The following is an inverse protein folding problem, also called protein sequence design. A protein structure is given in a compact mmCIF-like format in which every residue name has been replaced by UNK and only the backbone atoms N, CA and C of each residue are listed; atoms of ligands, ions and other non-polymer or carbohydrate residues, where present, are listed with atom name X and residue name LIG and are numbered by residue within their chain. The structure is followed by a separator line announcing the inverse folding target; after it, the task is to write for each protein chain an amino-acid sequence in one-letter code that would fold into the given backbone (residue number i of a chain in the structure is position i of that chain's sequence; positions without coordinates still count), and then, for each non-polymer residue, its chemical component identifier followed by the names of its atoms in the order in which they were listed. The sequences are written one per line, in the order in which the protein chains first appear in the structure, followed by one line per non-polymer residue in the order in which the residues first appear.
data_IF_984407733834
#
_entry.id   IF_984407733834
#
_cell.length_a   1.000
_cell.length_b   1.000
_cell.length_c   1.000
_cell.angle_alpha   90.00
_cell.angle_beta   90.00
_cell.angle_gamma   90.00
#
_symmetry.space_group_name_H-M   'P 1'
#
loop_
_entity.id
_entity.type
_entity.pdbx_description
1 polymer ?
#
# COMPACT_ATOMS: atom_id res chain seq x y z
N UNK A 1 -28.36 -9.68 14.38
CA UNK A 1 -27.98 -9.65 13.09
C UNK A 1 -27.01 -10.43 12.67
N UNK A 2 -27.00 -10.95 11.30
CA UNK A 2 -25.53 -11.65 11.00
C UNK A 2 -25.21 -11.39 9.39
N UNK A 3 -24.24 -11.91 8.95
CA UNK A 3 -23.81 -11.68 7.62
C UNK A 3 -25.13 -12.18 7.03
N UNK A 4 -25.66 -13.54 6.83
CA UNK A 4 -26.94 -13.39 5.82
C UNK A 4 -28.39 -12.23 5.93
N UNK A 5 -28.08 -11.63 6.87
CA UNK A 5 -29.22 -10.58 7.10
C UNK A 5 -28.41 -9.61 6.78
N UNK A 6 -27.41 -9.25 6.30
CA UNK A 6 -26.53 -7.68 5.80
C UNK A 6 -26.47 -8.23 3.72
N UNK A 7 -26.69 -9.10 3.44
CA UNK A 7 -26.34 -9.55 2.24
C UNK A 7 -27.94 -9.81 1.66
N UNK A 8 -28.97 -10.01 2.33
CA UNK A 8 -29.96 -9.59 1.35
C UNK A 8 -30.61 -8.12 1.71
N UNK A 9 -30.08 -7.11 1.94
CA UNK A 9 -30.23 -6.22 1.59
C UNK A 9 -29.83 -6.12 -0.39
N UNK A 10 -30.34 -5.34 -0.75
CA UNK A 10 -29.61 -5.29 -2.19
C UNK A 10 -28.56 -4.52 -1.99
N UNK A 11 -28.03 -3.41 -2.25
CA UNK A 11 -27.02 -2.71 -2.11
C UNK A 11 -25.97 -3.60 -1.46
N UNK A 12 -26.17 -3.77 -0.95
CA UNK A 12 -25.13 -4.57 -0.06
C UNK A 12 -24.58 -6.01 -0.53
N UNK A 13 -25.49 -6.38 -0.82
CA UNK A 13 -25.63 -8.06 -1.85
C UNK A 13 -24.59 -7.41 -3.17
N UNK A 14 -25.50 -6.69 -3.87
CA UNK A 14 -24.54 -6.08 -5.29
C UNK A 14 -22.85 -6.02 -5.31
N UNK A 15 -22.29 -5.06 -4.04
CA UNK A 15 -21.06 -4.64 -3.42
C UNK A 15 -20.71 -5.62 -3.35
N UNK A 16 -21.45 -7.00 -2.54
CA UNK A 16 -20.30 -7.83 -1.84
C UNK A 16 -19.99 -9.01 -2.99
N UNK A 17 -21.06 -9.10 -3.82
CA UNK A 17 -20.95 -9.94 -5.32
C UNK A 17 -19.95 -9.20 -6.36
N UNK A 18 -19.76 -7.88 -6.30
CA UNK A 18 -18.48 -6.87 -7.36
C UNK A 18 -17.48 -7.86 -6.51
N UNK A 19 -16.79 -7.16 -5.45
CA UNK A 19 -15.97 -7.10 -4.96
C UNK A 19 -15.64 -8.97 -4.71
N UNK A 20 -16.39 -9.75 -4.72
CA UNK A 20 -16.05 -11.24 -4.84
C UNK A 20 -15.31 -12.07 -5.72
N UNK A 21 -16.03 -10.80 -7.51
CA UNK A 21 -15.44 -11.67 -8.38
C UNK A 21 -14.18 -11.49 -8.34
N UNK A 22 -13.43 -10.64 -7.58
CA UNK A 22 -12.11 -10.79 -7.65
C UNK A 22 -11.38 -10.67 -6.82
N UNK A 23 -11.76 -12.05 -5.78
CA UNK A 23 -11.00 -13.38 -4.68
C UNK A 23 -10.37 -14.61 -5.37
N UNK A 24 -10.06 -14.33 -6.27
CA UNK A 24 -9.22 -15.23 -7.28
C UNK A 24 -7.82 -14.87 -7.33
N UNK A 25 -7.64 -13.42 -7.37
CA UNK A 25 -6.46 -12.78 -6.72
C UNK A 25 -5.44 -13.43 -6.04
N UNK A 26 -4.13 -13.77 -6.61
CA UNK A 26 -3.17 -14.48 -5.64
C UNK A 26 -2.10 -14.00 -5.95
N UNK A 27 -1.58 -12.92 -4.75
CA UNK A 27 -0.19 -12.39 -5.11
C UNK A 27 1.23 -12.48 -4.39
N UNK A 28 1.89 -12.14 -5.22
CA UNK A 28 3.43 -12.36 -4.71
C UNK A 28 4.04 -11.03 -5.26
N UNK A 29 5.17 -10.93 -4.41
CA UNK A 29 5.83 -9.33 -4.38
C UNK A 29 7.03 -10.14 -4.91
N UNK A 30 7.79 -9.51 -6.42
CA UNK A 30 8.68 -9.26 -6.67
C UNK A 30 10.10 -8.12 -6.90
N UNK A 31 11.08 -8.38 -6.00
CA UNK A 31 12.17 -7.77 -6.20
C UNK A 31 13.15 -7.75 -7.80
N UNK A 32 12.68 -6.79 -8.56
CA UNK A 32 13.25 -7.08 -9.96
C UNK A 32 15.01 -6.46 -10.49
N UNK A 33 15.02 -5.73 -9.39
CA UNK A 33 16.41 -4.91 -9.73
C UNK A 33 17.00 -4.25 -8.55
N UNK A 34 18.13 -4.23 -8.34
CA UNK A 34 19.05 -3.76 -7.06
C UNK A 34 19.74 -2.33 -7.98
N UNK A 35 18.90 -1.78 -8.69
CA UNK A 35 19.54 -0.23 -9.72
C UNK A 35 18.69 0.37 -9.02
N UNK A 36 19.00 1.68 -8.60
CA UNK A 36 17.86 2.83 -8.57
C UNK A 36 18.88 3.89 -8.51
N UNK A 37 18.12 5.18 -9.57
CA UNK A 37 18.59 6.50 -9.40
C UNK A 37 18.80 7.11 -8.32
N UNK A 38 18.10 7.28 -7.27
CA UNK A 38 17.66 7.43 -6.28
C UNK A 38 18.38 6.76 -5.09
N UNK A 39 18.03 7.30 -4.01
CA UNK A 39 18.32 6.81 -2.38
C UNK A 39 17.33 7.71 -1.54
N UNK A 40 16.11 7.43 -2.06
CA UNK A 40 15.44 8.19 -0.81
C UNK A 40 15.15 7.66 0.85
N UNK A 41 14.89 8.64 1.78
CA UNK A 41 15.07 8.27 2.61
C UNK A 41 13.82 7.53 3.38
N UNK A 42 15.15 6.56 4.24
CA UNK A 42 13.82 5.34 4.32
C UNK A 42 13.53 4.36 3.33
N UNK A 43 13.78 4.63 2.17
CA UNK A 43 13.58 3.72 1.22
C UNK A 43 13.95 2.15 1.77
N UNK A 44 13.24 1.48 2.13
CA UNK A 44 13.33 -0.01 2.38
C UNK A 44 14.07 -0.86 1.78
N UNK A 45 14.20 -0.80 0.55
CA UNK A 45 14.72 -1.52 -0.27
C UNK A 45 16.44 -1.20 -0.04
N UNK A 46 17.06 -0.16 -0.06
CA UNK A 46 18.53 0.02 0.91
C UNK A 46 18.82 0.26 1.96
N UNK A 47 18.00 -0.19 2.70
CA UNK A 47 18.47 -1.00 4.29
C UNK A 47 18.60 -1.88 4.25
N UNK A 48 19.39 -2.56 4.82
CA UNK A 48 19.85 -4.08 4.97
C UNK A 48 20.74 -4.61 3.72
N UNK A 49 20.34 -6.03 3.75
CA UNK A 49 21.50 -6.78 2.99
C UNK A 49 21.11 -6.38 1.50
N UNK A 50 20.09 -6.20 0.92
CA UNK A 50 19.08 -6.54 -0.37
C UNK A 50 19.89 -5.79 -1.82
N UNK A 51 20.57 -4.35 -1.27
CA UNK A 51 21.73 -4.02 -2.38
C UNK A 51 22.87 -4.33 -2.48
N UNK A 52 22.99 -5.78 -2.30
CA UNK A 52 24.42 -6.59 -1.74
C UNK A 52 24.65 -7.35 -2.65
N UNK A 53 22.86 -7.85 -3.40
CA UNK A 53 23.09 -9.26 -4.32
C UNK A 53 23.04 -8.82 -5.88
N UNK A 54 23.63 -9.86 -6.13
CA UNK A 54 23.49 -9.95 -8.01
C UNK A 54 22.20 -9.79 -8.37
N UNK A 55 21.84 -9.00 -9.33
CA UNK A 55 20.60 -9.24 -10.33
C UNK A 55 20.41 -10.40 -10.72
N UNK A 56 19.55 -10.93 -11.48
CA UNK A 56 19.29 -11.91 -12.70
C UNK A 56 18.34 -11.05 -13.74
N UNK A 57 19.80 -10.81 -14.76
CA UNK A 57 19.90 -9.97 -15.81
C UNK A 57 18.94 -10.58 -16.63
N UNK A 58 19.11 -11.75 -17.22
CA UNK A 58 18.51 -12.73 -18.02
C UNK A 58 16.99 -12.54 -17.84
N UNK A 59 16.09 -12.22 -18.92
CA UNK A 59 14.72 -11.95 -19.19
C UNK A 59 14.28 -13.01 -19.38
N UNK A 60 14.77 -14.48 -19.84
CA UNK A 60 14.39 -15.77 -19.67
C UNK A 60 14.48 -16.35 -18.91
N UNK A 61 15.87 -16.22 -17.99
CA UNK A 61 15.37 -17.00 -16.61
C UNK A 61 14.12 -16.46 -15.95
N UNK A 62 13.88 -15.16 -16.00
CA UNK A 62 12.64 -14.30 -15.79
C UNK A 62 11.52 -14.87 -15.85
N UNK A 63 11.44 -15.30 -17.56
CA UNK A 63 9.96 -15.91 -18.03
C UNK A 63 9.93 -16.71 -17.26
N UNK A 64 10.91 -18.17 -17.23
CA UNK A 64 10.82 -19.36 -16.88
C UNK A 64 10.25 -19.16 -15.18
N UNK A 65 11.05 -18.62 -14.37
CA UNK A 65 10.39 -18.37 -13.37
C UNK A 65 9.14 -17.90 -13.03
N UNK A 66 8.23 -16.63 -14.10
CA UNK A 66 7.26 -16.78 -13.46
C UNK A 66 6.35 -17.75 -14.15
N UNK A 67 6.89 -18.47 -15.13
CA UNK A 67 6.09 -19.38 -15.19
C UNK A 67 5.49 -20.42 -14.37
N UNK A 68 6.49 -20.95 -13.62
CA UNK A 68 6.83 -21.67 -12.03
C UNK A 68 5.84 -21.13 -11.25
N UNK A 69 5.59 -19.46 -11.64
CA UNK A 69 5.01 -18.89 -10.44
C UNK A 69 3.42 -18.75 -10.55
N UNK A 70 3.11 -19.08 -11.75
CA UNK A 70 1.65 -19.53 -12.80
C UNK A 70 1.41 -20.67 -12.10
N UNK A 71 1.94 -21.27 -12.27
CA UNK A 71 1.93 -22.92 -12.17
C UNK A 71 1.62 -23.25 -10.47
N UNK A 72 2.59 -22.60 -9.57
CA UNK A 72 2.17 -22.47 -8.21
C UNK A 72 0.48 -21.91 -7.87
N UNK A 73 0.20 -20.87 -9.10
CA UNK A 73 -1.56 -20.15 -8.89
C UNK A 73 -1.35 -18.97 -8.54
N UNK A 74 -0.57 -18.49 -8.83
CA UNK A 74 -0.57 -16.93 -8.75
C UNK A 74 -0.99 -16.02 -9.92
N UNK A 75 -1.78 -15.22 -9.71
CA UNK A 75 -2.80 -15.10 -10.85
C UNK A 75 -2.55 -13.12 -10.41
N UNK A 76 -1.73 -12.90 -9.74
CA UNK A 76 -1.02 -10.92 -9.41
C UNK A 76 -0.12 -11.24 -8.95
N UNK A 77 0.91 -10.11 -9.72
CA UNK A 77 2.37 -9.84 -9.18
C UNK A 77 2.58 -8.43 -9.12
N UNK A 78 3.01 -8.45 -7.81
CA UNK A 78 3.56 -7.15 -7.44
C UNK A 78 4.87 -6.93 -7.73
N UNK A 79 5.37 -6.02 -8.57
CA UNK A 79 6.94 -5.61 -9.44
C UNK A 79 7.44 -4.68 -8.71
N UNK A 80 8.44 -4.92 -7.52
CA UNK A 80 8.96 -3.45 -7.19
C UNK A 80 10.71 -3.65 -7.19
N UNK A 81 11.18 -3.22 -6.36
CA UNK A 81 12.70 -3.47 -6.37
C UNK A 81 13.09 -1.85 -5.65
N UNK A 82 14.52 -1.56 -6.52
CA UNK A 82 15.18 -0.27 -6.14
C UNK A 82 14.37 0.58 -7.34
N UNK A 83 14.39 0.04 -8.70
CA UNK A 83 13.21 0.57 -9.41
C UNK A 83 13.17 0.05 -10.71
N UNK A 84 12.18 -0.34 -10.75
CA UNK A 84 11.34 -1.53 -11.87
C UNK A 84 11.86 -0.90 -13.30
N UNK A 85 11.46 0.74 -13.58
CA UNK A 85 11.46 1.30 -15.28
C UNK A 85 12.98 0.75 -15.67
N UNK A 86 13.72 0.62 -15.24
CA UNK A 86 15.14 0.53 -15.59
C UNK A 86 15.93 -1.41 -16.03
N UNK A 87 14.41 -1.91 -16.23
CA UNK A 87 14.80 -3.29 -16.52
C UNK A 87 13.11 -3.60 -17.40
N UNK A 88 13.51 -3.17 -18.63
CA UNK A 88 11.90 -3.11 -19.42
C UNK A 88 11.81 -4.55 -19.96
N UNK A 89 12.84 -5.41 -20.31
CA UNK A 89 12.86 -6.64 -20.78
C UNK A 89 12.13 -7.44 -19.63
N UNK A 90 12.74 -7.53 -18.35
CA UNK A 90 12.42 -7.85 -17.48
C UNK A 90 10.63 -7.75 -16.82
N UNK A 91 10.34 -6.97 -16.90
CA UNK A 91 9.37 -6.61 -16.83
C UNK A 91 8.16 -7.15 -18.05
N UNK A 92 8.45 -6.71 -19.26
CA UNK A 92 7.55 -7.23 -20.24
C UNK A 92 7.64 -8.93 -20.22
N UNK A 93 9.08 -9.62 -19.90
CA UNK A 93 9.09 -11.09 -20.03
C UNK A 93 8.11 -11.46 -18.53
N UNK A 94 7.46 -10.82 -17.31
CA UNK A 94 6.49 -10.65 -16.70
C UNK A 94 5.36 -10.48 -17.09
N UNK A 95 4.81 -9.36 -17.72
CA UNK A 95 3.85 -9.40 -18.45
C UNK A 95 3.02 -10.41 -19.32
N UNK A 96 4.32 -10.99 -20.08
CA UNK A 96 3.64 -12.05 -21.02
C UNK A 96 3.52 -13.29 -20.21
N UNK A 97 3.70 -13.65 -18.97
CA UNK A 97 3.46 -14.52 -18.37
C UNK A 97 2.26 -14.61 -17.57
N UNK A 98 1.98 -13.27 -16.94
CA UNK A 98 0.91 -13.11 -15.86
C UNK A 98 0.58 -11.62 -16.34
N UNK A 99 -0.65 -11.41 -16.62
CA UNK A 99 -0.76 -10.08 -17.35
C UNK A 99 -1.53 -9.73 -16.72
N UNK A 100 -1.61 -9.79 -14.65
CA UNK A 100 -2.37 -9.06 -14.22
C UNK A 100 -1.40 -8.97 -13.12
N UNK A 101 -1.10 -7.65 -12.95
CA UNK A 101 0.22 -6.78 -12.01
C UNK A 101 0.03 -5.45 -11.45
N UNK A 102 0.69 -5.49 -10.63
CA UNK A 102 1.34 -3.52 -10.41
C UNK A 102 2.35 -3.22 -10.22
N UNK A 103 3.48 -2.30 -10.60
CA UNK A 103 4.98 -2.37 -10.61
C UNK A 103 4.98 -0.58 -9.84
N UNK A 104 5.28 -0.87 -8.38
CA UNK A 104 5.63 0.61 -8.03
C UNK A 104 7.17 1.04 -8.33
N UNK A 105 6.83 2.42 -9.28
CA UNK A 105 8.10 3.34 -9.24
C UNK A 105 8.10 4.74 -9.36
N UNK A 106 9.28 5.27 -9.56
CA UNK A 106 9.12 6.77 -9.13
C UNK A 106 9.39 7.40 -10.56
N UNK A 107 8.53 6.98 -11.53
CA UNK A 107 8.06 7.31 -12.88
C UNK A 107 8.89 8.38 -13.28
N UNK A 108 9.97 8.82 -12.91
CA UNK A 108 11.48 9.59 -13.55
C UNK A 108 11.70 8.99 -15.23
N UNK A 109 11.63 7.36 -15.08
CA UNK A 109 11.49 6.72 -16.25
C UNK A 109 10.22 6.01 -16.50
N UNK A 110 9.82 6.34 -18.09
CA UNK A 110 8.81 5.65 -19.04
C UNK A 110 8.90 4.27 -18.51
N UNK A 111 7.73 3.57 -18.23
CA UNK A 111 7.37 2.51 -18.37
C UNK A 111 7.04 2.26 -19.73
N UNK A 112 7.18 1.10 -20.77
CA UNK A 112 6.28 0.71 -21.60
C UNK A 112 5.13 0.68 -21.49
N UNK A 113 4.35 1.38 -22.77
CA UNK A 113 2.54 0.98 -22.71
C UNK A 113 2.23 -0.10 -22.63
N UNK A 114 3.10 -1.31 -24.08
CA UNK A 114 2.91 -2.20 -24.23
C UNK A 114 2.70 -3.49 -22.47
N UNK A 115 3.41 -2.92 -21.16
CA UNK A 115 3.36 -3.56 -20.06
C UNK A 115 2.12 -3.05 -19.51
N UNK A 116 1.14 -3.57 -19.91
CA UNK A 116 -0.40 -3.26 -19.22
C UNK A 116 -0.44 -3.43 -17.57
N UNK A 117 0.60 -3.19 -16.59
CA UNK A 117 0.21 -3.58 -15.60
C UNK A 117 -0.27 -1.84 -14.91
N UNK A 118 -0.78 -2.03 -13.62
CA UNK A 118 -1.19 -0.71 -12.63
C UNK A 118 0.19 -0.06 -12.52
N UNK A 119 0.17 1.06 -12.40
CA UNK A 119 1.37 2.09 -12.20
C UNK A 119 1.49 2.98 -10.79
N UNK A 120 2.15 2.52 -9.61
CA UNK A 120 1.78 2.82 -8.75
C UNK A 120 3.01 4.08 -8.48
N UNK A 121 2.96 5.37 -8.76
CA UNK A 121 3.96 6.37 -9.41
C UNK A 121 4.41 7.76 -7.60
N UNK A 122 5.27 6.84 -7.02
CA UNK A 122 5.06 7.05 -5.55
C UNK A 122 6.02 8.76 -5.85
N UNK A 123 5.14 9.33 -5.04
CA UNK A 123 5.07 10.70 -4.11
C UNK A 123 5.35 11.11 -2.99
N UNK A 124 6.18 12.28 -2.31
CA UNK A 124 6.96 11.98 -1.32
C UNK A 124 6.68 13.96 -0.82
N UNK A 125 6.31 14.55 -1.27
CA UNK A 125 6.20 15.98 -0.61
C UNK A 125 5.96 16.90 -2.30
N UNK A 126 5.48 18.01 -2.03
CA UNK A 126 5.70 19.10 -3.23
C UNK A 126 6.72 19.81 -3.74
N UNK A 127 6.90 20.50 -4.67
CA UNK A 127 8.22 20.84 -5.20
C UNK A 127 9.20 21.19 -4.65
N UNK A 128 9.11 21.47 -3.40
CA UNK A 128 10.24 22.11 -2.01
C UNK A 128 10.26 20.70 -1.19
N UNK A 129 9.41 19.87 -0.80
CA UNK A 129 9.94 18.44 0.04
C UNK A 129 10.40 17.29 -0.87
N UNK A 130 9.61 17.02 -1.99
CA UNK A 130 9.89 15.80 -2.66
C UNK A 130 11.50 15.84 -3.34
N UNK A 131 12.43 16.51 -3.36
CA UNK A 131 13.41 16.51 -3.76
C UNK A 131 14.42 16.46 -2.54
N UNK A 132 13.80 17.01 -0.89
CA UNK A 132 14.40 16.38 0.42
C UNK A 132 14.31 14.82 0.93
N UNK A 133 13.63 14.22 0.58
CA UNK A 133 12.97 13.02 0.70
C UNK A 133 13.82 11.95 -0.54
N UNK A 134 14.05 12.49 -1.54
CA UNK A 134 14.30 11.87 -2.81
C UNK A 134 15.72 12.46 -3.38
N UNK A 135 16.54 11.90 -2.60
CA UNK A 135 18.25 12.41 -2.46
C UNK A 135 18.40 11.53 -4.06
N UNK A 136 19.81 11.78 -4.40
CA UNK A 136 20.51 10.82 -5.16
C UNK A 136 21.57 10.39 -4.28
N UNK A 137 22.16 8.87 -5.05
CA UNK A 137 23.27 8.08 -4.40
C UNK A 137 24.02 8.99 -3.53
N UNK A 138 24.70 10.28 -4.36
CA UNK A 138 25.43 10.95 -3.61
C UNK A 138 25.19 11.96 -2.64
N UNK A 139 24.24 11.38 -2.20
CA UNK A 139 23.44 12.98 -0.37
C UNK A 139 23.05 14.16 -1.45
N UNK A 140 22.73 14.58 -2.51
CA UNK A 140 22.34 15.56 -3.24
C UNK A 140 20.89 15.54 -2.77
N UNK A 141 20.07 16.71 -2.73
CA UNK A 141 18.61 16.57 -3.30
C UNK A 141 18.41 16.67 -4.53
N UNK A 142 17.13 15.25 -4.52
CA UNK A 142 16.96 14.51 -5.90
C UNK A 142 15.66 15.73 -6.41
N UNK A 143 16.04 15.23 -7.56
CA UNK A 143 14.88 16.02 -8.32
C UNK A 143 13.12 16.00 -8.12
N UNK A 144 12.47 17.28 -8.37
CA UNK A 144 11.07 17.28 -7.83
C UNK A 144 10.78 16.10 -8.90
N UNK A 145 10.21 15.00 -9.22
CA UNK A 145 9.61 13.87 -9.59
C UNK A 145 8.79 14.28 -10.05
N UNK A 146 7.63 15.24 -9.33
CA UNK A 146 6.11 15.06 -9.98
C UNK A 146 6.06 15.85 -11.13
N UNK A 147 7.02 16.68 -11.96
CA UNK A 147 6.33 17.39 -13.20
C UNK A 147 7.23 16.05 -14.20
N UNK A 148 8.03 15.70 -13.88
CA UNK A 148 8.65 15.06 -14.93
C UNK A 148 7.40 13.12 -14.81
N UNK A 149 6.96 12.95 -13.61
CA UNK A 149 5.92 11.72 -13.79
C UNK A 149 4.43 12.06 -14.68
N UNK A 150 4.07 13.68 -14.43
CA UNK A 150 3.12 14.20 -15.25
C UNK A 150 3.14 13.91 -16.42
N UNK A 151 4.56 14.59 -17.03
CA UNK A 151 4.88 14.92 -18.34
C UNK A 151 5.05 13.28 -19.04
N UNK A 152 5.32 12.16 -18.11
CA UNK A 152 6.08 10.97 -18.77
C UNK A 152 4.90 10.15 -18.80
N UNK A 153 3.62 10.25 -18.49
CA UNK A 153 2.40 9.65 -17.99
C UNK A 153 1.28 10.08 -18.49
N UNK A 154 1.34 11.47 -19.31
CA UNK A 154 0.05 12.40 -19.70
C UNK A 154 -0.83 11.49 -20.71
N UNK A 155 -2.08 11.04 -19.66
CA UNK A 155 -3.64 10.00 -20.43
C UNK A 155 -2.91 8.66 -20.25
N UNK A 156 -1.51 8.74 -19.47
CA UNK A 156 -1.65 7.10 -18.86
C UNK A 156 -2.66 6.19 -18.19
N UNK A 157 -3.63 5.28 -18.32
CA UNK A 157 -4.74 5.64 -17.34
C UNK A 157 -4.15 4.22 -16.47
N UNK A 158 -3.18 3.92 -16.70
CA UNK A 158 -2.44 2.66 -15.57
C UNK A 158 -2.30 3.69 -14.71
N UNK A 159 -1.53 4.87 -14.47
CA UNK A 159 -0.99 5.48 -13.60
C UNK A 159 -2.34 5.97 -12.48
N UNK A 160 -1.99 5.37 -11.34
CA UNK A 160 -2.21 6.10 -9.53
C UNK A 160 -0.68 6.59 -8.94
N UNK A 161 -0.86 7.91 -8.61
CA UNK A 161 0.01 8.71 -7.69
C UNK A 161 -0.13 7.72 -6.25
N UNK A 162 0.49 7.76 -5.87
CA UNK A 162 0.86 7.46 -4.52
C UNK A 162 1.43 8.37 -3.43
N UNK A 163 0.71 9.20 -2.56
CA UNK A 163 1.52 10.09 -1.96
C UNK A 163 1.99 9.54 -0.74
N UNK A 164 2.74 9.27 -0.16
CA UNK A 164 3.29 8.88 0.78
C UNK A 164 3.72 9.91 1.87
N UNK A 165 3.14 9.76 3.08
CA UNK A 165 3.02 10.12 4.10
C UNK A 165 4.38 10.26 5.64
N UNK A 166 4.81 11.15 5.63
CA UNK A 166 5.97 10.94 6.33
C UNK A 166 5.86 12.06 7.79
N UNK A 167 6.28 12.04 8.87
CA UNK A 167 5.98 13.13 9.72
C UNK A 167 6.01 14.83 9.43
N UNK A 168 6.64 14.92 8.16
CA UNK A 168 6.63 16.33 7.97
C UNK A 168 5.58 17.22 6.88
N UNK A 169 5.27 16.07 5.86
CA UNK A 169 4.83 16.13 4.75
C UNK A 169 3.67 16.79 4.34
N UNK A 170 2.51 16.18 5.70
CA UNK A 170 1.24 16.52 5.63
C UNK A 170 0.68 17.40 4.74
N UNK A 171 1.46 19.15 5.25
CA UNK A 171 1.17 20.18 4.55
C UNK A 171 1.39 20.39 2.88
N UNK A 172 2.04 19.50 2.71
CA UNK A 172 2.57 19.47 1.45
C UNK A 172 1.44 18.55 0.24
N UNK A 173 0.64 18.05 0.53
CA UNK A 173 -0.25 17.58 0.02
C UNK A 173 -1.36 18.25 -0.88
N UNK A 174 -1.62 19.31 -0.81
CA UNK A 174 -2.28 20.60 -1.18
C UNK A 174 -2.00 20.83 -3.00
N UNK A 175 -0.62 20.85 -2.82
CA UNK A 175 0.18 21.31 -4.28
C UNK A 175 0.06 20.07 -5.08
N UNK A 176 0.19 18.93 -4.31
CA UNK A 176 0.32 18.02 -5.20
C UNK A 176 -1.16 17.29 -5.78
N UNK A 177 -2.20 17.18 -5.14
CA UNK A 177 -3.72 17.16 -5.16
C UNK A 177 -4.11 17.95 -6.19
N UNK A 178 -3.64 19.55 -6.47
CA UNK A 178 -4.22 20.41 -7.11
C UNK A 178 -3.21 19.98 -8.80
N UNK A 179 -1.98 19.74 -8.71
CA UNK A 179 -1.60 19.55 -9.99
C UNK A 179 -1.76 17.74 -10.35
N UNK A 180 -2.17 16.97 -9.93
CA UNK A 180 -2.92 15.74 -10.35
C UNK A 180 -3.59 15.57 -10.54
N UNK A 181 -4.96 16.76 -9.89
CA UNK A 181 -6.34 16.73 -10.56
C UNK A 181 -6.25 17.13 -11.83
N UNK A 182 -5.26 18.27 -12.09
CA UNK A 182 -5.69 19.21 -13.31
C UNK A 182 -4.77 18.06 -14.01
N UNK A 183 -3.94 17.18 -14.11
CA UNK A 183 -3.90 16.59 -14.96
C UNK A 183 -4.73 15.28 -15.56
N UNK A 184 -5.33 15.33 -14.56
CA UNK A 184 -6.83 13.60 -14.93
C UNK A 184 -6.46 12.55 -14.06
N UNK A 185 -5.11 12.89 -13.53
CA UNK A 185 -4.72 11.60 -12.66
C UNK A 185 -5.77 11.06 -11.11
N UNK A 186 -5.74 10.03 -10.93
CA UNK A 186 -5.86 9.67 -9.80
C UNK A 186 -4.56 9.28 -8.32
N UNK A 187 -5.07 9.56 -7.71
CA UNK A 187 -4.27 9.81 -6.14
C UNK A 187 -4.73 8.71 -5.33
N UNK A 188 -3.52 7.96 -4.05
CA UNK A 188 -4.37 7.25 -3.58
C UNK A 188 -2.97 7.83 -2.08
N UNK A 189 -2.93 7.59 -1.14
CA UNK A 189 -2.41 7.40 0.12
C UNK A 189 -1.41 5.70 0.69
N UNK A 190 0.07 6.62 1.30
CA UNK A 190 0.58 5.62 1.89
C UNK A 190 0.86 5.91 3.42
N UNK A 191 1.18 5.34 4.64
CA UNK A 191 1.82 5.79 5.40
C UNK A 191 3.19 5.33 5.73
N UNK A 192 4.47 6.16 6.23
CA UNK A 192 5.68 5.83 6.13
C UNK A 192 5.61 5.06 7.60
N UNK A 193 6.38 4.38 7.66
CA UNK A 193 6.10 2.99 8.38
C UNK A 193 7.48 3.71 9.45
N UNK A 194 8.56 4.30 9.15
CA UNK A 194 9.60 4.25 9.65
C UNK A 194 9.55 5.41 10.79
N UNK A 195 9.17 5.93 12.08
CA UNK A 195 9.40 7.13 13.01
C UNK A 195 11.13 7.52 13.13
N UNK A 196 11.57 8.44 12.62
CA UNK A 196 12.91 8.93 12.69
C UNK A 196 12.98 8.61 14.41
N UNK A 197 14.65 7.81 14.38
CA UNK A 197 15.16 7.71 15.73
C UNK A 197 15.04 8.39 16.61
N UNK A 198 14.59 8.53 17.71
CA UNK A 198 14.01 9.38 18.82
C UNK A 198 12.90 10.00 19.10
N UNK A 199 11.78 9.45 17.66
CA UNK A 199 10.18 10.42 17.91
C UNK A 199 9.64 9.74 18.71
N UNK A 200 9.01 10.58 19.79
CA UNK A 200 8.66 10.14 21.12
C UNK A 200 7.11 9.52 20.35
N UNK A 201 6.53 8.82 21.39
CA UNK A 201 4.93 8.09 20.93
C UNK A 201 4.14 9.35 20.85
N UNK A 202 4.07 10.31 21.68
CA UNK A 202 3.16 11.44 21.43
C UNK A 202 3.15 11.97 20.33
N UNK A 203 4.79 12.20 19.79
CA UNK A 203 4.82 12.85 18.43
C UNK A 203 4.26 11.76 16.90
N UNK A 204 4.26 10.73 17.43
CA UNK A 204 4.17 9.89 16.56
C UNK A 204 2.20 9.51 16.47
N UNK A 205 2.24 9.90 17.19
CA UNK A 205 0.29 10.09 17.64
C UNK A 205 -0.28 11.25 16.73
N UNK A 206 0.78 12.56 17.06
CA UNK A 206 0.13 13.89 16.32
C UNK A 206 0.45 13.81 15.15
N UNK A 207 1.62 13.07 14.51
CA UNK A 207 1.89 13.13 13.38
C UNK A 207 0.47 12.33 12.83
N UNK A 208 0.27 11.24 13.07
CA UNK A 208 -1.03 10.45 12.76
C UNK A 208 -2.12 10.97 12.09
N UNK A 209 -3.01 11.83 13.97
CA UNK A 209 -3.80 12.46 13.51
C UNK A 209 -3.65 13.41 12.25
N UNK A 210 -2.77 14.34 12.58
CA UNK A 210 -2.83 15.54 11.23
C UNK A 210 -2.73 14.69 9.69
N UNK A 211 -1.91 13.29 9.93
CA UNK A 211 -2.19 12.67 8.41
C UNK A 211 -3.53 12.32 8.30
N UNK A 212 -4.22 11.90 9.25
CA UNK A 212 -5.66 11.58 8.93
C UNK A 212 -6.35 12.48 8.76
N UNK A 213 -6.43 13.61 9.49
CA UNK A 213 -7.03 14.79 9.19
C UNK A 213 -6.99 15.36 7.62
N UNK A 214 -6.17 15.52 7.50
CA UNK A 214 -4.88 15.80 5.34
C UNK A 214 -6.39 14.19 4.30
N UNK A 215 -6.04 13.40 5.19
CA UNK A 215 -6.60 12.38 4.04
C UNK A 215 -8.30 12.38 3.52
N UNK A 216 -8.70 13.34 5.06
CA UNK A 216 -9.80 13.16 5.28
C UNK A 216 -10.40 14.19 4.14
N UNK A 217 -9.40 15.79 4.56
CA UNK A 217 -10.02 16.74 3.81
C UNK A 217 -9.48 16.55 2.10
N UNK A 218 -8.84 15.71 1.45
CA UNK A 218 -8.21 15.29 0.44
C UNK A 218 -9.43 14.19 -0.65
N UNK A 219 -9.94 13.53 0.11
CA UNK A 219 -10.71 12.47 0.12
C UNK A 219 -12.72 13.68 -0.14
N UNK A 220 -12.69 14.99 0.67
CA UNK A 220 -13.49 16.16 0.63
C UNK A 220 -13.50 16.75 -0.34
N UNK A 221 -12.74 17.10 -0.74
CA UNK A 221 -12.09 18.36 -1.77
C UNK A 221 -11.75 17.57 -3.57
N UNK A 222 -11.34 16.42 -3.10
CA UNK A 222 -11.18 16.09 -4.01
C UNK A 222 -11.39 14.50 -4.90
N UNK A 223 -13.01 14.31 -4.59
CA UNK A 223 -13.88 13.09 -4.44
C UNK A 223 -14.00 12.25 -5.92
N UNK A 224 -13.65 12.98 -6.94
CA UNK A 224 -13.01 12.65 -8.18
C UNK A 224 -11.61 11.48 -8.33
N UNK A 225 -10.71 12.47 -7.42
CA UNK A 225 -9.25 12.56 -7.89
C UNK A 225 -8.49 11.20 -6.89
N UNK A 226 -9.02 11.76 -5.58
CA UNK A 226 -8.67 10.83 -4.38
C UNK A 226 -9.54 9.30 -3.94
N UNK A 227 -8.53 7.92 -4.85
CA UNK A 227 -9.26 7.09 -4.24
C UNK A 227 -8.72 6.52 -2.98
N UNK A 228 -9.25 6.46 -2.20
CA UNK A 228 -9.20 6.25 -0.16
C UNK A 228 -10.49 5.90 0.34
N UNK A 229 -10.56 5.56 1.27
CA UNK A 229 -11.92 5.46 2.23
C UNK A 229 -11.54 6.20 3.77
N UNK A 230 -12.52 6.38 4.52
CA UNK A 230 -12.60 6.58 5.85
C UNK A 230 -12.52 5.53 6.52
N UNK A 231 -12.52 4.70 5.84
CA UNK A 231 -11.83 3.63 6.82
C UNK A 231 -10.58 3.06 6.77
N UNK A 232 -9.89 3.31 5.42
CA UNK A 232 -8.30 3.33 5.10
C UNK A 232 -7.62 4.19 6.12
N UNK A 233 -8.52 5.49 5.72
CA UNK A 233 -7.82 6.31 6.49
C UNK A 233 -8.08 5.77 8.00
N UNK A 234 -8.40 5.52 8.95
CA UNK A 234 -8.75 4.76 9.93
C UNK A 234 -7.54 3.96 10.43
N UNK A 235 -7.31 2.92 9.58
CA UNK A 235 -7.33 1.92 9.89
C UNK A 235 -5.15 2.64 9.41
N UNK A 236 -5.24 3.15 8.78
CA UNK A 236 -3.54 3.26 8.66
C UNK A 236 -3.06 4.35 9.33
N UNK A 237 -4.12 4.92 10.12
CA UNK A 237 -3.56 6.11 11.30
C UNK A 237 -3.65 5.27 12.33
N UNK A 238 -4.39 4.50 12.80
CA UNK A 238 -4.86 3.98 13.85
C UNK A 238 -3.43 3.98 14.80
N UNK A 239 -3.33 4.21 16.12
CA UNK A 239 -2.30 4.07 16.69
C UNK A 239 -1.25 2.67 17.38
N UNK A 240 -2.61 1.54 16.62
CA UNK A 240 -2.07 0.10 16.79
C UNK A 240 -1.84 0.02 15.19
N UNK A 241 -0.57 -0.48 15.17
CA UNK A 241 -0.04 -1.02 13.70
C UNK A 241 -0.69 -1.95 12.89
N UNK A 242 -1.02 -1.78 11.27
CA UNK A 242 -1.81 -2.82 10.64
C UNK A 242 -1.37 -4.18 10.90
N UNK A 243 -0.09 -5.09 11.15
CA UNK A 243 0.12 -6.08 12.18
C UNK A 243 -0.79 -6.62 13.22
N UNK A 244 -0.70 -5.47 14.32
CA UNK A 244 -1.63 -5.47 15.34
C UNK A 244 -3.12 -5.93 14.98
N UNK A 245 -3.76 -5.03 13.91
CA UNK A 245 -5.03 -4.64 13.79
C UNK A 245 -5.58 -6.07 12.83
N UNK A 246 -4.42 -6.95 11.97
CA UNK A 246 -5.07 -7.65 11.35
C UNK A 246 -3.94 -8.47 10.74
N UNK A 247 -2.82 -8.61 11.03
CA UNK A 247 -1.58 -9.20 10.89
C UNK A 247 -1.32 -9.20 9.32
N UNK A 248 -0.33 -9.92 8.70
CA UNK A 248 0.31 -9.94 7.92
C UNK A 248 0.63 -10.97 6.69
N UNK A 249 0.29 -10.55 5.08
CA UNK A 249 0.26 -11.72 4.47
C UNK A 249 1.76 -11.84 4.59
N UNK A 250 3.05 -11.49 4.61
CA UNK A 250 4.14 -11.97 4.82
C UNK A 250 4.15 -13.37 6.06
N UNK A 251 4.95 -14.29 5.71
CA UNK A 251 4.75 -15.73 6.39
C UNK A 251 5.27 -15.32 7.58
N UNK A 252 6.14 -14.41 7.99
CA UNK A 252 6.85 -13.70 9.54
C UNK A 252 6.72 -12.20 9.51
N UNK A 253 6.38 -12.13 10.97
CA UNK A 253 6.79 -10.77 11.15
C UNK A 253 8.39 -10.68 12.29
N UNK A 254 8.45 -9.21 12.57
CA UNK A 254 9.60 -9.37 13.93
C UNK A 254 8.50 -8.29 14.59
N UNK A 255 8.87 -8.72 16.10
CA UNK A 255 8.24 -8.01 16.86
C UNK A 255 9.28 -7.83 17.93
N UNK A 256 9.42 -7.13 19.23
CA UNK A 256 10.04 -6.74 20.35
C UNK A 256 10.81 -8.09 20.84
N UNK A 257 9.27 -9.09 21.18
CA UNK A 257 9.87 -10.67 21.48
C UNK A 257 10.25 -11.35 20.37
N UNK A 258 10.59 -10.78 19.25
CA UNK A 258 11.25 -11.66 18.15
C UNK A 258 10.31 -11.98 17.13
N UNK A 259 11.00 -13.00 16.46
CA UNK A 259 10.77 -13.62 14.80
C UNK A 259 9.01 -14.21 14.93
N UNK A 260 8.11 -14.33 14.91
CA UNK A 260 6.96 -14.70 14.98
C UNK A 260 5.65 -15.28 13.47
N UNK A 261 5.31 -16.17 13.59
CA UNK A 261 4.61 -16.76 12.53
C UNK A 261 3.14 -15.99 12.35
N UNK A 262 2.89 -15.21 11.29
CA UNK A 262 1.60 -14.18 11.19
C UNK A 262 0.93 -15.11 10.39
N UNK A 263 0.52 -16.36 10.00
CA UNK A 263 -0.46 -17.45 9.17
C UNK A 263 -1.26 -17.25 8.09
N UNK A 264 -1.59 -15.49 7.75
CA UNK A 264 -2.25 -15.58 6.96
C UNK A 264 -2.06 -15.90 5.85
N UNK A 265 -0.65 -15.83 4.85
CA UNK A 265 -1.25 -16.41 3.64
C UNK A 265 -0.16 -17.32 3.33
N UNK A 266 -0.48 -18.35 3.00
CA UNK A 266 -0.17 -19.82 2.42
C UNK A 266 0.70 -19.97 0.96
N UNK A 267 0.31 -18.57 0.22
CA UNK A 267 0.82 -18.46 -1.08
C UNK A 267 1.21 -17.37 -1.33
N UNK A 268 1.27 -16.49 -0.57
CA UNK A 268 1.96 -14.98 -0.73
C UNK A 268 3.50 -15.25 -0.83
N UNK A 269 4.22 -14.91 -1.42
CA UNK A 269 5.74 -15.15 -1.43
C UNK A 269 6.48 -14.22 -1.39
N UNK A 270 7.56 -13.41 -1.06
CA UNK A 270 8.48 -12.37 -1.60
C UNK A 270 9.58 -13.05 -1.95
N UNK A 271 10.21 -12.58 -3.50
CA UNK A 271 11.30 -12.76 -3.92
C UNK A 271 12.18 -11.85 -4.44
N UNK A 272 13.79 -12.06 -4.05
CA UNK A 272 15.19 -10.89 -4.21
C UNK A 272 15.27 -11.15 -6.11
N UNK A 273 16.18 -10.27 -6.36
CA UNK A 273 16.56 -9.59 -7.53
C UNK A 273 17.27 -11.27 -8.36
N UNK A 274 17.91 -11.92 -7.36
CA UNK A 274 18.32 -12.87 -8.23
C UNK A 274 17.19 -14.49 -8.28
N UNK A 275 15.92 -14.21 -7.35
CA UNK A 275 15.16 -14.77 -7.94
C UNK A 275 14.95 -15.76 -6.40
N UNK A 276 16.04 -15.75 -5.20
CA UNK A 276 15.96 -16.26 -4.16
C UNK A 276 14.52 -15.65 -3.52
N UNK A 277 14.17 -17.21 -2.91
CA UNK A 277 12.63 -17.06 -1.57
C UNK A 277 13.68 -16.14 -0.42
N UNK A 278 12.82 -15.19 -0.26
CA UNK A 278 12.45 -14.47 1.27
C UNK A 278 12.07 -15.09 2.58
N UNK A 279 13.32 -16.27 3.17
CA UNK A 279 12.31 -17.30 4.09
C UNK A 279 12.57 -16.41 5.23
N UNK A 280 13.06 -15.53 5.83
CA UNK A 280 13.44 -15.27 6.80
C UNK A 280 12.68 -13.62 6.65
N UNK A 281 12.20 -13.49 6.09
CA UNK A 281 11.82 -11.69 5.81
C UNK A 281 10.81 -11.13 6.36
N UNK A 282 11.17 -10.01 6.62
CA UNK A 282 10.52 -8.64 6.64
C UNK A 282 10.44 -8.15 5.21
N UNK A 283 8.98 -7.66 4.63
CA UNK A 283 8.78 -7.29 3.46
C UNK A 283 9.56 -6.08 3.23
N UNK A 284 9.61 -5.46 4.46
CA UNK A 284 10.57 -3.60 4.25
C UNK A 284 11.97 -4.07 4.70
N UNK A 285 11.83 -3.84 6.10
CA UNK A 285 13.07 -3.14 6.45
C UNK A 285 13.58 -4.45 7.28
N UNK A 286 15.09 -4.54 7.44
CA UNK A 286 15.78 -5.54 8.52
C UNK A 286 15.22 -5.36 9.70
N UNK A 287 15.49 -3.57 10.04
CA UNK A 287 15.52 -4.07 11.74
C UNK A 287 14.10 -2.98 12.04
N UNK A 288 13.53 -2.93 10.81
CA UNK A 288 12.09 -2.51 11.67
C UNK A 288 10.88 -3.44 12.18
N UNK A 289 10.13 -2.64 13.15
CA UNK A 289 9.41 -3.28 14.56
C UNK A 289 8.21 -3.43 13.38
N UNK A 290 7.47 -5.14 13.25
CA UNK A 290 6.21 -5.29 12.15
C UNK A 290 5.39 -4.43 13.16
N UNK A 291 5.49 -4.37 14.78
CA UNK A 291 4.56 -3.65 15.37
C UNK A 291 4.06 -1.73 14.89
N UNK A 292 5.22 -1.29 14.57
CA UNK A 292 4.75 -0.19 13.87
C UNK A 292 4.55 -0.23 12.37
N UNK A 293 4.45 -1.15 11.95
CA UNK A 293 4.12 -1.14 10.27
C UNK A 293 3.10 -0.91 9.69
N UNK A 294 2.76 0.24 9.03
CA UNK A 294 1.95 0.82 8.06
C UNK A 294 1.83 0.76 6.92
N UNK A 295 2.39 -0.49 5.89
CA UNK A 295 2.50 -0.84 4.66
C UNK A 295 1.68 -0.95 4.34
N UNK A 296 1.39 -0.53 2.96
CA UNK A 296 0.39 -0.79 2.16
C UNK A 296 0.09 -2.12 1.65
N UNK A 297 0.86 -2.83 1.21
CA UNK A 297 0.67 -4.13 0.90
C UNK A 297 0.50 -4.76 1.95
N UNK A 298 -0.05 -4.64 3.25
CA UNK A 298 -0.56 -5.16 4.50
C UNK A 298 -2.21 -5.45 4.08
N UNK A 299 -2.62 -4.24 3.40
CA UNK A 299 -4.01 -4.14 2.50
C UNK A 299 -5.07 -5.44 2.00
N UNK A 300 -3.80 -5.92 1.17
CA UNK A 300 -4.49 -7.24 0.85
C UNK A 300 -4.76 -8.47 2.21
N UNK A 301 -3.77 -8.68 2.91
CA UNK A 301 -4.24 -9.36 3.88
C UNK A 301 -5.97 -8.81 4.76
N UNK A 302 -5.93 -7.81 4.69
CA UNK A 302 -7.77 -7.58 5.03
C UNK A 302 -8.51 -7.95 4.45
N UNK A 303 -8.55 -7.74 3.27
CA UNK A 303 -9.52 -7.90 1.96
C UNK A 303 -9.57 -9.81 2.19
N UNK A 304 -8.58 -10.79 2.22
CA UNK A 304 -8.42 -11.94 2.13
C UNK A 304 -8.51 -12.59 3.13
N UNK A 305 -8.11 -12.26 4.59
CA UNK A 305 -8.20 -12.97 5.78
C UNK A 305 -9.25 -12.51 6.82
N UNK A 306 -9.52 -11.38 6.62
CA UNK A 306 -9.77 -10.93 7.93
C UNK A 306 -11.17 -10.56 7.62
N UNK A 307 -12.60 -11.18 6.79
CA UNK A 307 -13.77 -10.89 6.62
C UNK A 307 -14.26 -11.36 7.78
N UNK A 308 -13.67 -12.31 8.34
CA UNK A 308 -15.11 -12.94 9.50
C UNK A 308 -14.80 -11.88 10.96
N UNK A 309 -14.01 -11.15 10.51
CA UNK A 309 -14.03 -9.89 12.30
C UNK A 309 -14.85 -8.83 11.63
N UNK A 310 -15.45 -8.34 9.82
CA UNK A 310 -16.10 -7.28 9.78
C UNK A 310 -17.70 -7.61 9.54
N UNK A 311 -17.96 -8.88 9.97
CA UNK A 311 -19.54 -9.27 9.79
C UNK A 311 -20.36 -9.45 11.29
N UNK A 312 -19.68 -9.11 12.03
CA UNK A 312 -20.45 -9.12 13.67
C UNK A 312 -21.72 -8.09 13.82
N UNK A 313 -21.41 -6.84 12.94
CA UNK A 313 -21.96 -6.11 12.71
C UNK A 313 -22.69 -5.00 11.09
N UNK A 314 -23.32 -4.71 10.68
CA UNK A 314 -23.40 -4.09 9.17
C UNK A 314 -22.67 -2.94 9.10
N UNK A 315 -22.28 -2.14 10.28
CA UNK A 315 -21.48 -0.48 9.92
C UNK A 315 -19.51 -1.50 9.94
N UNK A 316 -19.94 -2.47 10.10
CA UNK A 316 -18.17 -2.98 10.03
C UNK A 316 -18.16 -3.59 8.62
N UNK A 317 -19.33 -4.30 8.27
CA UNK A 317 -19.46 -5.39 6.83
C UNK A 317 -19.33 -4.10 5.76
N UNK A 318 -19.90 -2.83 6.14
CA UNK A 318 -19.77 -2.03 5.27
C UNK A 318 -18.68 -1.18 4.70
N UNK A 319 -17.85 -0.89 6.44
CA UNK A 319 -16.27 -0.20 6.45
C UNK A 319 -15.38 -1.55 5.32
N UNK A 320 -15.69 -2.77 5.53
CA UNK A 320 -15.17 -3.46 4.85
C UNK A 320 -14.87 -3.94 3.04
N UNK A 321 -16.81 -3.39 3.04
CA UNK A 321 -16.73 -3.31 1.57
C UNK A 321 -16.03 -1.96 0.92
N UNK A 322 -16.26 -1.14 1.28
CA UNK A 322 -15.06 0.12 1.45
C UNK A 322 -13.77 0.51 1.26
N UNK A 323 -13.34 -0.70 2.08
CA UNK A 323 -11.69 -0.77 2.63
C UNK A 323 -11.53 -1.57 1.13
N UNK A 324 -11.97 -2.88 0.94
CA UNK A 324 -12.10 -3.82 -0.35
C UNK A 324 -12.30 -3.63 -1.70
N UNK A 325 -12.87 -2.15 -1.76
CA UNK A 325 -13.99 -1.58 -3.24
C UNK A 325 -12.52 -0.63 -3.65
N UNK A 326 -12.06 0.19 -2.41
CA UNK A 326 -10.82 1.13 -2.74
C UNK A 326 -9.68 0.45 -3.12
N UNK A 327 -9.21 -1.12 -2.44
CA UNK A 327 -8.20 -1.87 -2.65
C UNK A 327 -8.20 -2.27 -4.19
N UNK A 328 -9.32 -2.65 -4.39
CA UNK A 328 -9.61 -3.04 -5.86
C UNK A 328 -9.17 -1.69 -7.19
N UNK A 329 -10.04 -0.68 -6.99
CA UNK A 329 -9.54 0.59 -7.60
C UNK A 329 -8.32 1.28 -7.62
N UNK A 330 -7.66 0.84 -6.77
CA UNK A 330 -6.31 1.43 -6.41
C UNK A 330 -5.13 0.14 -7.59
N UNK A 331 -5.50 -1.18 -7.36
CA UNK A 331 -4.52 -2.22 -7.80
C UNK A 331 -5.19 -2.70 -9.56
N UNK A 332 -6.48 -2.52 -9.85
CA UNK A 332 -7.08 -3.11 -10.71
C UNK A 332 -7.43 -1.64 -11.92
N UNK A 333 -6.72 -1.72 -12.88
CA UNK A 333 -7.01 -0.99 -14.12
C UNK A 333 -8.94 -0.34 -14.50
N UNK A 334 -9.35 -1.31 -14.57
CA UNK A 334 -10.62 -1.40 -15.06
C UNK A 334 -11.62 -1.80 -14.20
N UNK A 335 -10.87 -1.40 -12.83
CA UNK A 335 -12.44 -1.80 -11.53
C UNK A 335 -12.83 -0.59 -11.03
N UNK A 336 -14.17 -0.27 -11.72
CA UNK A 336 -15.48 1.21 -11.34
C UNK A 336 -15.46 0.84 -9.73
N UNK A 337 -14.62 1.73 -9.06
CA UNK A 337 -15.27 1.97 -7.55
C UNK A 337 -16.41 2.31 -7.35
N UNK A 338 -17.55 1.52 -6.86
CA UNK A 338 -18.68 1.59 -6.49
C UNK A 338 -18.75 2.81 -5.37
N UNK A 339 -20.08 3.35 -4.77
CA UNK A 339 -20.49 3.99 -3.98
C UNK A 339 -19.84 4.20 -2.42
N UNK A 340 -19.49 5.28 -1.61
CA UNK A 340 -18.72 4.63 -0.58
C UNK A 340 -20.17 4.44 0.32
N UNK A 341 -20.06 3.55 1.18
CA UNK A 341 -21.49 3.13 1.93
C UNK A 341 -20.76 3.32 3.23
N UNK A 342 -19.55 3.56 3.84
CA UNK A 342 -18.95 4.09 4.98
C UNK A 342 -18.64 5.33 5.26
N UNK A 343 -19.38 6.19 5.66
CA UNK A 343 -19.60 7.49 5.66
C UNK A 343 -18.75 8.58 6.66
N UNK A 344 -18.71 9.81 6.39
CA UNK A 344 -18.06 10.37 7.59
C UNK A 344 -18.55 9.99 8.91
N UNK A 345 -20.00 10.58 8.94
CA UNK A 345 -20.56 10.16 10.26
C UNK A 345 -20.75 8.86 10.66
N UNK A 346 -20.62 7.31 10.08
CA UNK A 346 -19.73 6.23 10.58
C UNK A 346 -18.26 6.25 11.29
N UNK A 347 -17.62 6.92 10.79
CA UNK A 347 -16.28 7.11 10.55
C UNK A 347 -15.79 7.92 11.92
N UNK A 348 -16.91 8.76 12.30
CA UNK A 348 -16.61 9.57 13.55
C UNK A 348 -17.34 9.01 14.85
N UNK A 349 -18.57 7.86 14.49
CA UNK A 349 -19.20 7.22 15.47
C UNK A 349 -17.91 5.72 16.20
N UNK A 350 -17.37 5.72 14.99
CA UNK A 350 -16.47 4.30 15.23
C UNK A 350 -15.02 4.89 16.09
N UNK A 351 -14.68 5.78 15.72
CA UNK A 351 -13.62 6.77 16.47
C UNK A 351 -14.36 6.63 18.15
N UNK A 352 -15.56 7.19 18.21
CA UNK A 352 -15.61 7.73 19.59
C UNK A 352 -15.64 6.37 20.46
N UNK A 353 -16.47 5.34 19.72
CA UNK A 353 -16.95 4.05 20.20
C UNK A 353 -15.44 3.19 20.49
N UNK A 354 -14.19 3.18 19.66
CA UNK A 354 -13.03 2.66 19.61
C UNK A 354 -12.32 3.44 21.44
N UNK A 355 -12.39 5.24 21.05
CA UNK A 355 -12.04 6.14 22.25
C UNK A 355 -12.69 5.24 23.34
N UNK A 356 -13.66 5.24 23.77
CA UNK A 356 -14.21 5.16 25.15
C UNK A 356 -14.28 3.60 25.48
N UNK A 357 -14.05 2.34 24.56
CA UNK A 357 -13.73 1.11 24.68
C UNK A 357 -11.95 1.16 25.45
N UNK A 358 -10.83 1.82 25.19
CA UNK A 358 -10.16 2.29 25.70
C UNK A 358 -9.85 3.02 26.92
N UNK A 359 -11.11 3.97 27.02
CA UNK A 359 -10.26 4.61 28.10
C UNK A 359 -12.30 3.87 29.43
N UNK A 360 -11.93 3.02 29.24
CA UNK A 360 -12.99 1.77 29.91
C UNK A 360 -11.94 0.67 30.61
N UNK A 361 -11.47 0.14 29.05
CA UNK A 361 -10.47 -0.86 29.68
C UNK A 361 -9.00 -0.55 30.59
N UNK A 362 -8.67 0.86 30.53
CA UNK A 362 -7.84 1.62 31.08
C UNK A 362 -8.36 1.53 32.68
N UNK A 363 -9.64 1.83 32.90
CA UNK A 363 -9.71 1.79 34.10
C UNK A 363 -10.58 0.37 34.76
N UNK A 364 -10.50 -0.46 34.39
CA UNK A 364 -10.56 -2.08 34.62
C UNK A 364 -9.32 -2.08 35.17
N UNK A 365 -7.99 -1.89 34.37
CA UNK A 365 -6.81 -2.16 34.31
C UNK A 365 -5.76 -1.14 35.70
N UNK A 366 -6.96 -0.23 36.17
CA UNK A 366 -6.26 0.50 37.40
C UNK A 366 -6.91 -0.18 38.62
N UNK A 367 -7.57 -0.57 38.36
CA UNK A 367 -8.65 -1.35 39.74
C UNK A 367 -8.24 -2.63 39.76
N UNK A 368 -7.30 -3.14 39.30
CA UNK A 368 -6.23 -4.64 39.54
C UNK A 368 -5.31 -4.41 40.03
#
# INVERSE_FOLDING_TARGET
MGFVDYIEKPELAERYRKVRKHFYLRESAYDVTSACQLRCEGCYYFQGDKYSMTDQRDPEAWRSFFVSEKERGITYVVLAGAEPAVVPKILRACYETIPLGSIASNGLKRIDPDVGYRLHLSVWGDSTGDPVYRKYANGRPGPNCLPAQLQNYKNDKRVIFVYTFNHENAAQLDEVLERVSDAGHKLSFNVFSQPSAGTSPLQIREMLNRTMEKMIEAMEEYPETVIYSYYNAEVHTDAKSLHHLFGCPYPRARLAEGTVPTGLSKTFRSYRTDLSYKESSNCCVPDTDCADCRHYAAGSAIVSSRFPMHVDSERKFRAWLDYVDTYLATWLIDYERGENLYTYNDFVAARQERRDSLLSGAREAAVL
#
